data_IF_938001900007
#
_entry.id   IF_938001900007
#
_cell.length_a   1.000
_cell.length_b   1.000
_cell.length_c   1.000
_cell.angle_alpha   90.00
_cell.angle_beta   90.00
_cell.angle_gamma   90.00
#
_symmetry.space_group_name_H-M   'P 1'
#
loop_
_entity.id
_entity.type
_entity.pdbx_description
1 polymer ?
#
# COMPACT_ATOMS: atom_id res chain seq x y z
N UNK A 1 -11.95 -2.20 5.01
CA UNK A 1 -10.79 -2.25 4.59
C UNK A 1 -11.08 -1.72 3.05
N UNK A 2 -10.17 -0.75 2.71
CA UNK A 2 -9.66 -0.21 1.21
C UNK A 2 -8.94 -0.33 0.30
N UNK A 3 -8.69 -0.22 -0.79
CA UNK A 3 -7.83 0.02 -1.82
C UNK A 3 -7.60 1.34 -2.34
N UNK A 4 -6.57 2.08 -2.13
CA UNK A 4 -6.21 3.15 -3.18
C UNK A 4 -5.42 3.10 -4.24
N UNK A 5 -5.77 3.27 -5.20
CA UNK A 5 -4.86 2.79 -6.60
C UNK A 5 -5.50 4.11 -7.73
N UNK A 6 -4.53 4.48 -8.35
CA UNK A 6 -5.18 4.93 -9.44
C UNK A 6 -5.44 4.35 -10.73
N UNK A 7 -5.18 3.01 -10.42
CA UNK A 7 -5.52 2.31 -11.96
C UNK A 7 -6.93 1.40 -11.29
N UNK A 8 -7.71 1.87 -10.28
CA UNK A 8 -9.06 1.47 -10.26
C UNK A 8 -10.26 2.82 -10.44
N UNK A 9 -10.85 1.94 -11.91
CA UNK A 9 -11.58 3.16 -12.34
C UNK A 9 -12.91 3.74 -11.15
N UNK A 10 -13.01 3.79 -9.92
CA UNK A 10 -13.68 4.73 -9.31
C UNK A 10 -12.64 4.91 -8.32
N UNK A 11 -11.41 5.09 -8.51
CA UNK A 11 -10.02 6.59 -8.19
C UNK A 11 -10.62 7.91 -8.79
N UNK A 12 -10.41 9.08 -8.08
CA UNK A 12 -11.05 10.45 -8.48
C UNK A 12 -10.08 10.85 -9.68
N UNK A 13 -9.02 10.24 -9.77
CA UNK A 13 -7.56 10.54 -10.18
C UNK A 13 -6.98 9.75 -11.45
N UNK A 14 -8.06 8.64 -11.82
CA UNK A 14 -7.86 7.66 -12.64
C UNK A 14 -7.82 8.30 -14.28
N UNK A 15 -8.49 9.15 -14.55
CA UNK A 15 -8.27 9.36 -16.00
C UNK A 15 -7.35 10.61 -16.34
N UNK A 16 -6.82 11.33 -14.99
CA UNK A 16 -5.69 12.15 -15.46
C UNK A 16 -4.66 11.58 -15.02
N UNK A 17 -4.62 10.69 -14.15
CA UNK A 17 -3.25 9.55 -14.18
C UNK A 17 -3.00 9.06 -16.10
N UNK A 18 -4.05 8.36 -15.87
CA UNK A 18 -4.11 7.41 -17.62
C UNK A 18 -3.58 8.05 -18.70
N UNK A 19 -4.21 9.77 -18.60
CA UNK A 19 -3.62 10.48 -19.64
C UNK A 19 -2.26 10.94 -19.70
N UNK A 20 -1.53 11.39 -18.23
CA UNK A 20 -0.20 11.28 -17.99
C UNK A 20 0.61 10.38 -17.95
N UNK A 21 0.42 9.51 -17.93
CA UNK A 21 1.41 8.46 -17.56
C UNK A 21 1.62 7.76 -18.43
N UNK A 22 0.88 7.51 -20.23
CA UNK A 22 0.09 7.15 -21.16
C UNK A 22 -0.11 5.15 -20.65
N UNK A 23 -0.80 5.64 -19.28
CA UNK A 23 -1.29 4.32 -18.96
C UNK A 23 -1.57 3.00 -19.81
N UNK A 24 -1.66 2.81 -20.75
CA UNK A 24 -2.10 1.83 -21.73
C UNK A 24 -0.90 1.12 -22.06
N UNK A 25 0.19 1.56 -22.56
CA UNK A 25 1.82 1.34 -22.14
C UNK A 25 2.64 0.90 -20.86
N UNK A 26 2.36 1.89 -20.27
CA UNK A 26 3.03 1.58 -19.32
C UNK A 26 2.24 1.09 -17.50
N UNK A 27 1.13 1.65 -17.73
CA UNK A 27 0.28 1.17 -16.46
C UNK A 27 0.05 2.14 -15.48
N UNK A 28 -0.33 2.12 -14.54
CA UNK A 28 -0.61 2.94 -13.44
C UNK A 28 0.39 2.94 -12.06
N UNK A 29 1.37 2.57 -12.47
CA UNK A 29 2.94 2.66 -11.21
C UNK A 29 2.85 1.57 -10.11
N UNK A 30 3.88 1.45 -9.25
CA UNK A 30 3.68 0.06 -8.84
C UNK A 30 3.69 0.58 -7.30
N UNK A 31 3.09 1.90 -6.96
CA UNK A 31 2.54 2.34 -5.56
C UNK A 31 1.09 2.56 -5.69
N UNK A 32 0.89 1.75 -4.24
CA UNK A 32 -0.55 1.89 -4.00
C UNK A 32 -0.77 1.38 -2.23
N UNK A 33 -1.87 2.17 -1.94
CA UNK A 33 -2.16 2.13 -0.53
C UNK A 33 -3.26 1.29 0.19
N UNK A 34 -2.96 0.44 0.98
CA UNK A 34 -4.28 -0.70 2.01
C UNK A 34 -4.68 0.28 3.13
N UNK A 35 -5.87 0.15 3.20
CA UNK A 35 -6.51 1.78 4.31
C UNK A 35 -6.76 0.26 5.21
N UNK A 36 -6.70 -0.46 6.72
CA UNK A 36 -6.78 -1.65 7.72
C UNK A 36 -7.52 -0.58 8.67
N UNK A 37 -8.28 0.32 8.07
CA UNK A 37 -8.90 1.40 9.41
C UNK A 37 -8.21 0.91 10.90
N UNK A 38 -7.73 0.46 11.31
CA UNK A 38 -6.97 0.86 12.31
C UNK A 38 -5.33 0.40 12.21
N UNK A 39 -4.95 1.03 13.19
CA UNK A 39 -3.07 0.78 13.58
C UNK A 39 -2.71 -1.03 14.08
N UNK A 40 -3.30 -1.75 14.85
CA UNK A 40 -3.48 -2.92 14.95
C UNK A 40 -3.64 -3.70 13.78
N UNK A 41 -4.56 -3.68 13.31
CA UNK A 41 -5.02 -4.17 12.05
C UNK A 41 -3.61 -4.13 10.81
N UNK A 42 -3.00 -2.98 10.59
CA UNK A 42 -2.27 -2.42 9.64
C UNK A 42 -0.41 -3.41 10.20
N UNK A 43 -0.33 -2.88 11.66
CA UNK A 43 0.47 -3.77 12.24
C UNK A 43 0.47 -5.10 12.05
N UNK A 44 -0.09 -5.95 12.54
CA UNK A 44 -0.48 -7.13 11.88
C UNK A 44 -0.47 -7.55 10.68
N UNK A 45 -1.00 -7.31 9.94
CA UNK A 45 -0.81 -7.57 8.43
C UNK A 45 0.60 -7.28 7.96
N UNK A 46 1.19 -5.81 8.29
CA UNK A 46 2.50 -5.77 7.88
C UNK A 46 3.83 -7.18 8.55
N UNK A 47 3.77 -7.37 9.76
CA UNK A 47 3.92 -8.72 10.12
C UNK A 47 3.92 -9.65 9.75
N UNK A 48 2.89 -10.48 9.44
CA UNK A 48 2.05 -11.42 8.23
C UNK A 48 3.27 -11.75 7.00
N UNK A 49 2.82 -10.44 6.62
CA UNK A 49 3.95 -9.84 5.65
C UNK A 49 5.27 -10.22 5.29
N UNK A 50 5.83 -9.91 6.13
CA UNK A 50 7.17 -9.58 6.73
C UNK A 50 7.31 -11.04 7.23
N UNK A 51 6.72 -11.90 7.72
CA UNK A 51 7.41 -13.22 8.21
C UNK A 51 6.88 -14.25 6.80
N UNK A 52 5.85 -13.85 5.66
CA UNK A 52 5.34 -14.75 4.35
C UNK A 52 6.37 -14.44 3.15
N UNK A 53 7.77 -13.63 3.81
CA UNK A 53 8.44 -12.80 2.88
C UNK A 53 7.74 -12.45 1.30
N UNK A 54 6.40 -12.04 1.49
CA UNK A 54 5.97 -10.77 0.97
C UNK A 54 6.96 -9.72 0.34
N UNK A 55 7.66 -8.93 1.56
CA UNK A 55 7.95 -7.83 1.49
C UNK A 55 9.14 -7.36 2.39
N UNK A 56 9.72 -5.91 2.94
CA UNK A 56 9.99 -5.33 4.07
C UNK A 56 9.00 -4.67 4.14
N UNK A 57 9.30 -4.41 6.14
CA UNK A 57 8.73 -2.95 6.62
C UNK A 57 9.85 -2.23 6.78
N UNK A 58 9.85 -1.00 5.66
CA UNK A 58 10.45 -0.28 5.22
C UNK A 58 9.87 1.15 4.96
N UNK A 59 10.56 2.16 4.95
CA UNK A 59 9.97 3.98 4.83
C UNK A 59 10.57 4.33 3.39
N UNK A 60 11.23 3.79 2.86
CA UNK A 60 11.47 3.73 1.70
C UNK A 60 10.86 3.37 0.65
N UNK A 61 11.46 3.88 -0.88
CA UNK A 61 10.55 3.53 -1.94
C UNK A 61 11.00 3.02 -3.11
N UNK A 62 10.62 2.81 -4.31
CA UNK A 62 11.57 2.40 -5.24
C UNK A 62 12.55 1.53 -5.63
N UNK A 63 12.90 0.52 -4.52
CA UNK A 63 13.20 -0.63 -4.16
C UNK A 63 13.31 -1.63 -5.12
N UNK A 64 13.93 -2.49 -5.58
CA UNK A 64 14.24 -3.61 -6.23
C UNK A 64 12.92 -4.83 -5.73
N UNK A 65 12.93 -4.92 -4.84
CA UNK A 65 11.95 -5.70 -3.52
C UNK A 65 10.45 -4.75 -3.11
N UNK A 66 9.80 -5.51 -2.69
CA UNK A 66 8.07 -4.58 -2.17
C UNK A 66 9.01 -4.39 -1.05
N UNK A 67 8.22 -3.11 -0.56
CA UNK A 67 8.37 -2.60 0.46
C UNK A 67 7.33 -1.82 1.14
N UNK A 68 6.94 -1.71 2.50
CA UNK A 68 5.63 -1.93 2.98
C UNK A 68 5.93 -0.69 4.25
N UNK A 69 5.04 0.00 4.49
CA UNK A 69 5.17 1.21 5.73
C UNK A 69 3.72 1.47 5.81
N UNK A 70 3.09 1.88 7.04
CA UNK A 70 2.68 2.85 7.69
C UNK A 70 2.69 4.44 7.51
N UNK A 71 2.59 5.32 6.83
CA UNK A 71 2.61 6.29 6.68
C UNK A 71 2.72 7.35 8.17
N UNK A 72 1.39 7.15 8.61
CA UNK A 72 0.98 7.87 10.13
C UNK A 72 2.04 7.19 10.98
N UNK A 73 2.88 6.31 11.17
CA UNK A 73 3.48 5.39 11.92
C UNK A 73 4.57 6.12 11.95
N UNK A 74 5.11 6.56 10.42
CA UNK A 74 6.64 6.37 10.09
C UNK A 74 6.94 7.67 9.45
N UNK A 75 6.59 8.15 8.13
CA UNK A 75 7.32 9.59 7.55
C UNK A 75 6.42 10.68 8.09
N UNK A 76 5.04 10.32 8.52
CA UNK A 76 4.06 11.74 8.88
C UNK A 76 3.48 11.47 10.46
N UNK A 77 4.49 10.93 11.18
CA UNK A 77 4.14 10.82 12.55
C UNK A 77 4.55 12.10 13.78
N UNK A 78 5.52 13.16 12.63
CA UNK A 78 5.30 14.37 13.23
C UNK A 78 3.91 15.30 13.07
N UNK A 79 2.96 14.99 12.14
CA UNK A 79 1.85 15.35 11.78
C UNK A 79 0.97 14.70 12.76
N UNK A 80 -0.14 16.08 13.84
CA UNK A 80 -0.55 15.68 14.77
C UNK A 80 -2.05 15.06 14.02
N UNK A 81 -2.40 14.04 15.12
CA UNK A 81 -3.14 12.85 14.74
C UNK A 81 -4.76 13.74 14.06
N UNK A 82 -5.10 14.80 14.21
CA UNK A 82 -6.62 15.40 14.28
C UNK A 82 -5.84 15.66 12.78
N UNK A 83 -4.96 16.09 12.55
CA UNK A 83 -4.36 16.70 11.25
C UNK A 83 -4.09 15.99 10.08
N UNK A 84 -3.94 14.31 10.32
CA UNK A 84 -4.04 13.26 9.84
C UNK A 84 -4.69 12.96 9.28
N UNK A 85 -6.25 12.84 10.20
CA UNK A 85 -7.35 12.86 9.90
C UNK A 85 -7.92 13.37 8.59
N UNK A 86 -7.73 15.25 8.94
CA UNK A 86 -8.12 16.16 7.59
C UNK A 86 -7.81 16.01 6.68
N UNK A 87 -6.34 15.32 6.17
CA UNK A 87 -6.10 15.09 4.92
C UNK A 87 -6.14 13.59 4.52
N UNK A 88 -7.17 12.53 5.23
CA UNK A 88 -7.56 11.65 5.02
C UNK A 88 -6.52 10.27 4.90
N UNK A 89 -5.43 10.34 5.97
CA UNK A 89 -4.74 9.72 6.15
C UNK A 89 -5.52 8.70 7.88
N UNK A 90 -5.90 7.95 7.50
CA UNK A 90 -6.41 6.75 8.48
C UNK A 90 -4.78 6.06 9.14
N UNK A 91 -4.78 5.81 10.74
CA UNK A 91 -4.56 5.28 11.50
C UNK A 91 -3.67 3.37 10.59
N UNK A 92 -4.84 3.39 9.83
CA UNK A 92 -4.17 1.90 9.14
C UNK A 92 -4.11 1.97 8.08
N UNK A 93 -3.51 3.22 7.17
CA UNK A 93 -3.14 2.96 5.67
C UNK A 93 -1.57 2.12 5.97
N UNK A 94 -1.46 1.93 4.90
CA UNK A 94 0.01 0.90 4.84
C UNK A 94 -0.08 1.33 3.38
N UNK A 95 0.99 1.73 2.70
CA UNK A 95 1.88 2.15 1.38
C UNK A 95 2.57 0.96 1.27
N UNK A 96 2.35 0.57 -0.20
CA UNK A 96 3.19 -0.05 -0.29
C UNK A 96 3.81 0.31 -1.75
N UNK A 97 5.29 0.15 -1.47
CA UNK A 97 6.45 0.02 -3.17
C UNK A 97 6.43 -1.18 -3.70
N UNK A 98 5.60 -1.66 -4.68
CA UNK A 98 5.85 -3.18 -5.57
C UNK A 98 7.28 -3.31 -6.08
N UNK A 99 7.93 -3.89 -5.80
CA UNK A 99 9.24 -4.38 -6.40
C UNK A 99 8.89 -5.50 -7.69
N UNK A 100 10.28 -5.26 -8.21
CA UNK A 100 10.36 -6.60 -9.12
C UNK A 100 10.21 -7.98 -9.00
N UNK A 101 8.91 -8.42 -9.41
CA UNK A 101 8.73 -9.88 -9.38
C UNK A 101 8.44 -10.92 -10.56
N UNK A 102 9.05 -12.10 -10.56
CA UNK A 102 9.13 -12.87 -11.71
C UNK A 102 7.56 -13.64 -11.91
N UNK A 103 6.77 -13.62 -10.46
CA UNK A 103 5.79 -14.42 -9.79
C UNK A 103 4.84 -13.16 -8.94
N UNK A 104 4.23 -12.74 -9.84
CA UNK A 104 3.52 -11.85 -8.98
C UNK A 104 2.27 -12.63 -8.38
N UNK A 105 1.87 -13.63 -9.20
CA UNK A 105 0.51 -14.28 -8.77
C UNK A 105 0.85 -14.98 -7.60
N UNK A 106 2.17 -15.22 -7.18
CA UNK A 106 2.92 -15.59 -6.04
C UNK A 106 2.42 -15.00 -4.88
N UNK A 107 3.12 -13.82 -5.57
CA UNK A 107 3.28 -12.36 -4.19
C UNK A 107 1.73 -11.72 -3.96
N UNK A 108 0.90 -11.91 -4.81
CA UNK A 108 -0.86 -11.81 -4.81
C UNK A 108 -1.43 -12.84 -3.93
N UNK A 109 -1.00 -14.11 -4.25
CA UNK A 109 -1.45 -15.05 -3.05
C UNK A 109 -1.18 -14.96 -1.95
N UNK A 110 0.48 -14.69 -1.39
CA UNK A 110 0.34 -14.84 -0.10
C UNK A 110 -0.17 -13.55 0.64
N UNK A 111 -0.15 -12.22 -0.31
CA UNK A 111 -0.60 -11.05 0.82
C UNK A 111 -2.09 -11.42 0.88
N UNK A 112 -3.12 -12.54 -0.09
CA UNK A 112 -4.51 -12.94 0.18
C UNK A 112 -4.09 -13.53 1.00
N UNK A 113 -3.27 -14.32 1.58
CA UNK A 113 -3.08 -15.85 2.63
C UNK A 113 -3.24 -14.78 3.97
N UNK A 114 -2.23 -13.73 4.22
CA UNK A 114 -2.33 -12.53 5.13
C UNK A 114 -3.20 -12.09 5.50
N UNK A 115 -4.03 -11.40 4.43
CA UNK A 115 -5.08 -10.83 4.73
C UNK A 115 -6.29 -12.08 5.49
N UNK A 116 -6.86 -12.70 5.06
CA UNK A 116 -7.56 -13.94 5.50
C UNK A 116 -7.34 -13.91 7.06
N UNK A 117 -5.94 -14.00 7.42
CA UNK A 117 -5.65 -14.19 9.07
C UNK A 117 -5.73 -12.97 10.37
N UNK A 118 -6.56 -11.53 8.97
CA UNK A 118 -6.54 -10.23 9.63
C UNK A 118 -8.24 -10.93 10.14
N UNK A 119 -8.57 -10.85 11.44
CA UNK A 119 -10.28 -10.21 11.75
C UNK A 119 -10.64 -8.94 11.81
#
# INVERSE_FOLDING_TARGET
MKVIYPGLKNNPYHNIFKKQMNATEFGFGGMFVLDMETKERANKLMELMQKEKVGYLAVSLGFYKTLFSCPGSSTSSEVPVEEQKKIGLSEGLIRFSVGLDQDIERTYNRIKKCLSKIK
#
